data_IF_956203196407
#
_entry.id   IF_956203196407
#
_cell.length_a   1.000
_cell.length_b   1.000
_cell.length_c   1.000
_cell.angle_alpha   90.00
_cell.angle_beta   90.00
_cell.angle_gamma   90.00
#
_symmetry.space_group_name_H-M   'P 1'
#
loop_
_entity.id
_entity.type
_entity.pdbx_description
1 polymer ?
#
# COMPACT_ATOMS: atom_id res chain seq x y z
N UNK A 1 9.00 3.34 -13.14
CA UNK A 1 9.31 2.91 -12.54
C UNK A 1 10.47 3.85 -11.33
N UNK A 2 10.14 3.81 -10.11
CA UNK A 2 11.36 4.80 -9.29
C UNK A 2 12.87 4.26 -9.66
N UNK A 3 13.20 5.72 -9.83
CA UNK A 3 14.84 5.90 -10.17
C UNK A 3 15.25 5.62 -8.88
N UNK A 4 16.28 4.63 -8.91
CA UNK A 4 16.83 4.32 -7.62
C UNK A 4 15.99 3.09 -6.34
N UNK A 5 16.38 3.88 -5.11
CA UNK A 5 16.16 3.01 -4.18
C UNK A 5 14.62 3.58 -4.00
N UNK A 6 13.60 2.78 -3.81
CA UNK A 6 12.23 2.87 -3.26
C UNK A 6 11.86 3.05 -2.15
N UNK A 7 11.80 4.16 -2.00
CA UNK A 7 11.02 4.95 -0.61
C UNK A 7 9.49 4.37 0.06
N UNK A 8 8.85 3.54 -0.81
CA UNK A 8 7.72 2.91 -0.18
C UNK A 8 8.13 1.38 -0.14
N UNK A 9 7.42 0.51 0.74
CA UNK A 9 7.36 -0.45 1.55
C UNK A 9 6.94 -1.66 0.24
N UNK A 10 6.10 -1.38 -0.68
CA UNK A 10 5.56 -2.83 -1.70
C UNK A 10 6.15 -2.71 -2.77
N UNK A 11 7.45 -1.58 -3.10
CA UNK A 11 8.26 -1.86 -4.08
C UNK A 11 9.78 -2.63 -3.46
N UNK A 12 10.21 -2.33 -2.33
CA UNK A 12 11.47 -2.60 -1.56
C UNK A 12 11.53 -3.93 -1.16
N UNK A 13 9.64 -4.16 -0.79
CA UNK A 13 9.81 -5.80 -0.64
C UNK A 13 9.47 -6.80 -1.85
N UNK A 14 8.80 -6.27 -3.10
CA UNK A 14 8.82 -6.95 -3.98
C UNK A 14 10.58 -7.29 -4.98
N UNK A 15 11.16 -6.07 -4.91
CA UNK A 15 12.56 -6.11 -4.87
C UNK A 15 13.60 -7.31 -4.21
N UNK A 16 13.29 -7.01 -2.65
CA UNK A 16 14.22 -8.19 -1.87
C UNK A 16 13.71 -9.30 -2.06
N UNK A 17 12.08 -9.55 -2.29
CA UNK A 17 11.53 -10.98 -2.48
C UNK A 17 12.31 -11.53 -3.94
N UNK A 18 12.82 -10.39 -5.56
CA UNK A 18 13.12 -10.74 -6.41
C UNK A 18 14.85 -11.05 -6.35
N UNK A 19 15.33 -10.50 -4.89
CA UNK A 19 16.76 -11.06 -4.80
C UNK A 19 17.50 -9.96 -4.91
N UNK A 20 16.97 -8.65 -5.29
CA UNK A 20 17.78 -7.82 -5.66
C UNK A 20 18.38 -6.61 -4.72
N UNK A 21 17.86 -6.66 -3.46
CA UNK A 21 17.73 -6.24 -2.36
C UNK A 21 18.14 -7.28 -1.45
N UNK A 22 18.91 -7.41 -0.77
CA UNK A 22 19.60 -8.40 0.73
C UNK A 22 18.10 -8.34 1.64
N UNK A 23 17.99 -7.38 2.14
CA UNK A 23 16.50 -7.77 3.17
C UNK A 23 16.05 -6.52 3.00
N UNK A 24 14.34 -6.78 3.55
CA UNK A 24 13.65 -5.93 3.97
C UNK A 24 13.96 -5.20 5.46
N UNK A 25 13.95 -3.85 5.82
CA UNK A 25 13.90 -3.53 7.15
C UNK A 25 12.51 -3.41 7.32
N UNK A 26 12.35 -4.08 8.75
CA UNK A 26 11.16 -3.58 9.43
C UNK A 26 11.38 -2.82 10.82
N UNK A 27 11.18 -1.42 11.00
CA UNK A 27 11.34 0.02 11.28
C UNK A 27 10.45 -0.24 12.93
N UNK A 28 10.91 -1.12 14.07
CA UNK A 28 10.60 -1.22 15.04
C UNK A 28 9.33 -2.37 15.34
N UNK A 29 9.25 -3.00 15.90
CA UNK A 29 8.52 -4.34 16.62
C UNK A 29 7.95 -4.18 17.72
N UNK A 30 8.13 -3.14 18.59
CA UNK A 30 7.88 -2.50 19.98
C UNK A 30 7.04 -1.64 19.75
N UNK A 31 6.08 -1.29 18.70
CA UNK A 31 5.18 -0.52 18.75
C UNK A 31 3.82 -1.07 19.83
N UNK A 32 2.49 -0.08 20.27
CA UNK A 32 1.36 0.01 21.11
C UNK A 32 0.94 -1.05 19.91
N UNK A 33 0.87 -1.95 19.12
CA UNK A 33 0.51 -3.11 17.93
C UNK A 33 -0.15 -4.37 18.25
N UNK A 34 -0.76 -5.01 17.64
CA UNK A 34 -0.93 -6.77 17.98
C UNK A 34 0.25 -7.21 17.62
N UNK A 35 0.68 -6.98 16.70
CA UNK A 35 2.71 -7.77 16.48
C UNK A 35 3.78 -6.44 16.49
N UNK A 36 3.85 -5.30 17.32
CA UNK A 36 4.88 -4.79 17.67
C UNK A 36 5.09 -3.76 16.28
N UNK A 37 4.83 -3.87 15.32
CA UNK A 37 5.08 -3.44 13.96
C UNK A 37 3.98 -2.31 13.64
N UNK A 38 4.34 -0.97 12.66
CA UNK A 38 3.33 0.04 12.59
C UNK A 38 2.15 -0.31 11.74
N UNK A 39 1.21 0.44 11.57
CA UNK A 39 0.30 -0.44 11.15
C UNK A 39 0.01 1.09 9.96
N UNK A 40 -0.50 0.93 8.89
CA UNK A 40 -0.34 1.90 7.98
C UNK A 40 -2.07 1.42 6.96
N UNK A 41 -2.07 2.01 5.88
CA UNK A 41 -3.12 1.83 5.09
C UNK A 41 -2.63 1.61 3.69
N UNK A 42 -3.01 0.14 3.23
CA UNK A 42 -2.50 -0.67 1.91
C UNK A 42 -3.32 -0.09 0.79
N UNK A 43 -4.06 1.01 0.27
CA UNK A 43 -4.69 0.74 -1.12
C UNK A 43 -4.49 0.14 -2.28
N UNK A 44 -5.27 -0.65 -3.08
CA UNK A 44 -5.04 -1.14 -4.34
C UNK A 44 -4.69 -0.28 -5.30
N UNK A 45 -3.53 0.36 -6.53
CA UNK A 45 -3.37 1.11 -6.87
C UNK A 45 -4.48 1.20 -8.41
N UNK A 46 -5.30 0.08 -8.57
CA UNK A 46 -6.77 -0.18 -9.27
C UNK A 46 -7.87 0.56 -8.83
N UNK A 47 -7.93 0.52 -7.46
CA UNK A 47 -9.11 1.01 -6.51
C UNK A 47 -8.89 2.51 -6.48
N UNK A 48 -7.14 2.99 -6.12
CA UNK A 48 -6.78 4.32 -6.27
C UNK A 48 -7.39 5.08 -7.74
N UNK A 49 -7.15 4.35 -8.35
CA UNK A 49 -6.85 4.75 -9.75
C UNK A 49 -8.98 5.00 -9.88
N UNK A 50 -9.68 4.06 -9.87
CA UNK A 50 -10.81 4.27 -9.91
C UNK A 50 -11.98 5.47 -8.58
N UNK A 51 -10.99 5.87 -7.55
CA UNK A 51 -11.46 6.90 -7.32
C UNK A 51 -11.15 7.98 -8.12
N UNK A 52 -9.93 8.61 -8.59
CA UNK A 52 -9.98 9.73 -9.45
C UNK A 52 -10.93 9.53 -10.73
N UNK A 53 -11.45 8.60 -11.23
CA UNK A 53 -12.16 8.34 -12.00
C UNK A 53 -13.68 8.94 -11.68
N UNK A 54 -14.19 8.62 -10.29
CA UNK A 54 -15.10 8.78 -9.54
C UNK A 54 -15.28 10.67 -9.29
N UNK A 55 -13.98 11.00 -8.48
CA UNK A 55 -13.90 12.28 -8.66
C UNK A 55 -14.37 13.00 -10.02
N UNK A 56 -13.51 12.57 -11.13
CA UNK A 56 -13.30 13.08 -11.92
C UNK A 56 -15.11 13.26 -12.66
N UNK A 57 -15.76 12.26 -12.93
CA UNK A 57 -17.03 12.13 -13.18
C UNK A 57 -17.64 13.42 -12.35
N UNK A 58 -17.69 13.42 -10.65
CA UNK A 58 -18.43 14.09 -10.31
C UNK A 58 -18.53 15.86 -10.79
N UNK A 59 -17.05 16.41 -10.98
CA UNK A 59 -16.56 17.16 -11.24
C UNK A 59 -17.46 17.96 -13.23
N UNK A 60 -17.18 16.68 -13.96
CA UNK A 60 -17.74 16.78 -15.25
C UNK A 60 -19.59 16.74 -14.94
N UNK A 61 -19.96 15.97 -14.60
CA UNK A 61 -21.68 16.46 -13.56
C UNK A 61 -21.95 17.36 -13.45
N UNK A 62 -21.09 18.45 -12.85
CA UNK A 62 -21.53 19.67 -12.56
C UNK A 62 -22.35 19.07 -10.67
N UNK A 63 -21.38 18.31 -10.08
CA UNK A 63 -22.41 17.68 -8.81
C UNK A 63 -21.47 18.44 -7.76
N UNK A 64 -20.17 18.95 -7.99
CA UNK A 64 -19.73 19.61 -6.65
C UNK A 64 -20.10 20.75 -5.77
N UNK A 65 -20.30 20.26 -4.53
CA UNK A 65 -20.98 21.72 -3.68
C UNK A 65 -19.76 22.60 -3.61
N UNK A 66 -18.68 22.37 -3.69
CA UNK A 66 -17.66 23.64 -3.21
C UNK A 66 -17.03 23.70 -4.62
N UNK A 67 -16.29 24.68 -4.57
CA UNK A 67 -15.05 24.79 -5.25
C UNK A 67 -13.92 24.02 -5.28
N UNK A 68 -13.48 23.19 -3.74
CA UNK A 68 -12.61 22.47 -3.89
C UNK A 68 -13.05 21.55 -2.71
N UNK A 69 -13.11 20.05 -3.08
CA UNK A 69 -14.09 19.31 -2.25
C UNK A 69 -12.32 18.29 -2.06
N UNK A 70 -12.35 18.32 -0.67
CA UNK A 70 -11.07 16.74 -0.16
C UNK A 70 -11.86 16.15 0.44
N UNK A 71 -10.83 14.15 -0.30
CA UNK A 71 -11.86 13.15 -0.13
C UNK A 71 -10.16 12.41 0.50
N UNK A 72 -10.35 11.97 1.97
CA UNK A 72 -9.59 10.96 1.77
C UNK A 72 -9.56 9.18 1.19
N UNK A 73 -8.54 8.64 0.70
CA UNK A 73 -8.86 7.83 -0.22
C UNK A 73 -7.92 6.63 0.61
N UNK A 74 -8.52 5.36 0.86
CA UNK A 74 -7.82 3.97 1.36
C UNK A 74 -9.11 3.55 1.40
N UNK A 75 -8.72 1.96 2.27
CA UNK A 75 -9.46 0.89 2.64
C UNK A 75 -10.40 1.30 3.88
N UNK A 76 -9.45 2.05 4.16
CA UNK A 76 -10.52 2.46 6.03
C UNK A 76 -10.02 1.40 6.64
N UNK A 77 -8.88 1.16 6.71
CA UNK A 77 -8.19 -0.53 7.72
C UNK A 77 -6.92 -0.52 7.48
N UNK A 78 -6.49 -0.18 8.75
CA UNK A 78 -5.30 -0.33 9.04
C UNK A 78 -4.16 -2.36 8.64
N UNK A 79 -3.31 -2.07 8.33
CA UNK A 79 -2.93 -3.55 8.23
C UNK A 79 -1.24 -3.35 8.62
N UNK A 80 -0.59 -3.69 9.60
CA UNK A 80 0.76 -3.81 10.09
C UNK A 80 1.63 -4.31 9.13
N UNK A 81 2.90 -3.97 9.55
CA UNK A 81 4.15 -4.56 8.46
C UNK A 81 4.28 -5.97 8.29
N UNK A 82 4.19 -6.72 9.58
CA UNK A 82 4.14 -7.93 9.85
C UNK A 82 2.93 -8.80 9.00
N UNK A 83 1.65 -8.57 9.01
CA UNK A 83 0.40 -8.77 8.17
C UNK A 83 1.19 -8.57 7.10
N UNK A 84 1.35 -7.28 6.51
CA UNK A 84 1.75 -7.55 5.66
C UNK A 84 2.94 -8.57 4.91
N UNK A 85 3.86 -8.48 5.51
CA UNK A 85 5.03 -9.62 5.00
C UNK A 85 4.58 -10.60 4.93
N UNK A 86 3.67 -11.21 5.93
CA UNK A 86 3.09 -13.17 5.88
C UNK A 86 1.82 -13.01 5.25
N UNK A 87 1.18 -12.21 4.72
CA UNK A 87 0.29 -12.03 3.26
C UNK A 87 0.89 -12.03 2.30
N UNK A 88 1.81 -11.70 1.93
CA UNK A 88 2.97 -11.26 0.58
C UNK A 88 3.57 -13.20 0.72
N UNK A 89 3.98 -13.38 2.00
CA UNK A 89 4.28 -15.24 1.75
C UNK A 89 3.25 -15.90 1.52
N UNK A 90 2.31 -15.80 2.07
CA UNK A 90 1.00 -17.04 1.74
C UNK A 90 0.48 -16.78 0.27
N UNK A 91 0.48 -15.70 -0.34
CA UNK A 91 -0.09 -15.52 -1.32
C UNK A 91 0.76 -16.33 -2.51
N UNK A 92 2.10 -15.57 -2.58
CA UNK A 92 3.46 -15.79 -3.24
C UNK A 92 4.12 -16.99 -3.53
N UNK A 93 4.14 -17.53 -2.36
CA UNK A 93 4.67 -18.44 -1.53
C UNK A 93 6.29 -18.42 -1.53
N UNK A 94 6.36 -17.23 -1.86
CA UNK A 94 8.52 -16.98 -2.23
C UNK A 94 8.56 -15.79 -0.32
N UNK A 95 9.13 -16.84 0.43
CA UNK A 95 9.87 -16.28 1.42
C UNK A 95 10.92 -15.07 1.68
N UNK A 96 10.31 -14.27 2.13
CA UNK A 96 10.72 -12.75 2.43
C UNK A 96 12.07 -12.81 3.01
N UNK A 97 13.40 -12.52 3.12
CA UNK A 97 14.27 -11.87 3.66
C UNK A 97 14.34 -11.00 4.29
N UNK A 98 13.74 -10.18 5.88
CA UNK A 98 13.67 -9.23 6.90
C UNK A 98 14.49 -9.21 7.78
N UNK A 99 14.96 -8.11 8.60
CA UNK A 99 15.28 -7.83 9.58
C UNK A 99 14.70 -6.70 10.27
N UNK A 100 14.37 -6.66 11.67
CA UNK A 100 13.92 -5.76 12.45
C UNK A 100 15.10 -4.61 12.93
N UNK A 101 14.83 -3.69 12.76
CA UNK A 101 15.72 -2.23 12.47
C UNK A 101 14.97 -1.47 13.73
N UNK A 102 15.89 -0.24 14.65
CA UNK A 102 15.07 0.38 15.58
C UNK A 102 14.07 1.75 15.34
N UNK A 103 13.08 2.01 15.72
CA UNK A 103 12.04 2.41 15.41
C UNK A 103 12.99 3.89 14.44
N UNK A 104 12.03 4.68 13.24
CA UNK A 104 12.56 5.93 12.67
C UNK A 104 12.01 6.80 13.40
N UNK A 105 12.93 7.69 13.91
CA UNK A 105 12.36 9.36 14.29
C UNK A 105 11.22 9.99 13.34
N UNK A 106 9.79 9.83 13.92
CA UNK A 106 9.04 10.90 13.10
C UNK A 106 7.94 9.62 13.12
N UNK A 107 8.50 8.42 12.66
CA UNK A 107 7.16 7.55 12.20
C UNK A 107 5.78 7.30 13.17
N UNK A 108 4.37 7.04 12.73
CA UNK A 108 3.55 7.02 13.51
C UNK A 108 3.03 5.91 13.56
N UNK A 109 2.69 5.51 15.04
CA UNK A 109 2.23 4.21 14.94
C UNK A 109 1.63 3.26 14.43
N UNK A 110 0.18 4.01 14.14
CA UNK A 110 -1.10 3.44 13.68
C UNK A 110 -1.60 4.68 12.52
N UNK A 111 -1.95 4.16 11.79
CA UNK A 111 -2.54 5.39 10.50
C UNK A 111 -3.28 5.00 9.45
N UNK A 112 -4.72 4.90 9.62
CA UNK A 112 -5.43 5.01 8.10
C UNK A 112 -6.55 5.79 8.14
N UNK A 113 -6.87 6.18 6.76
CA UNK A 113 -8.17 7.37 6.65
C UNK A 113 -9.37 6.75 7.04
N UNK A 114 -10.16 8.21 7.42
CA UNK A 114 -11.73 8.19 7.29
C UNK A 114 -11.85 8.10 5.85
N UNK A 115 -12.86 7.38 5.04
CA UNK A 115 -13.10 6.61 3.70
C UNK A 115 -14.49 7.58 3.44
N UNK A 116 -15.17 7.73 4.97
CA UNK A 116 -16.79 7.63 4.81
C UNK A 116 -17.38 8.80 3.98
N UNK A 117 -16.71 10.13 3.81
CA UNK A 117 -16.78 11.07 2.79
C UNK A 117 -16.96 10.41 1.46
N UNK A 118 -15.36 9.54 1.26
CA UNK A 118 -15.16 9.55 -0.70
C UNK A 118 -16.55 8.28 -0.71
N UNK A 119 -16.79 7.76 0.31
CA UNK A 119 -17.81 6.56 -0.49
C UNK A 119 -18.92 7.14 -0.33
N UNK A 120 -19.34 8.06 0.78
CA UNK A 120 -21.04 8.39 0.85
C UNK A 120 -20.78 9.31 -0.67
N UNK A 121 -20.28 10.10 -0.67
CA UNK A 121 -20.24 11.55 -2.20
C UNK A 121 -19.63 11.16 -3.32
N UNK A 122 -18.58 10.03 -3.35
CA UNK A 122 -18.02 9.51 -4.57
C UNK A 122 -18.79 8.45 -4.77
N UNK A 123 -19.18 7.72 -4.12
CA UNK A 123 -20.15 6.18 -4.44
C UNK A 123 -19.30 5.03 -4.90
N UNK A 124 -17.91 5.40 -4.35
CA UNK A 124 -16.75 4.67 -4.57
C UNK A 124 -16.52 4.03 -3.00
N UNK A 125 -16.03 3.16 -3.57
CA UNK A 125 -15.30 2.26 -2.40
C UNK A 125 -14.28 1.67 -2.26
N UNK A 126 -12.75 1.22 -1.65
CA UNK A 126 -11.91 0.07 -2.20
C UNK A 126 -12.64 -1.45 -2.07
N UNK A 127 -12.27 -1.81 -2.76
CA UNK A 127 -13.61 -3.53 -3.10
C UNK A 127 -12.20 -4.77 -3.19
N UNK A 128 -10.98 -4.47 -3.51
CA UNK A 128 -9.55 -5.56 -3.50
C UNK A 128 -9.18 -5.65 -2.64
N UNK A 129 -8.95 -6.85 -2.04
CA UNK A 129 -7.96 -7.12 -1.05
C UNK A 129 -6.77 -7.20 -1.04
N UNK A 130 -5.39 -7.16 0.31
CA UNK A 130 -4.47 -6.76 0.25
C UNK A 130 -3.57 -8.12 -0.24
N UNK A 131 -4.00 -9.46 -0.36
CA UNK A 131 -3.35 -10.54 -1.44
C UNK A 131 -3.93 -10.27 -2.86
N UNK A 132 -4.56 -9.67 -3.36
CA UNK A 132 -4.96 -9.35 -4.56
C UNK A 132 -4.08 -8.37 -4.77
N UNK A 133 -3.77 -7.06 -4.48
CA UNK A 133 -3.01 -5.77 -4.56
C UNK A 133 -1.24 -6.88 -4.34
N UNK A 134 -0.77 -7.22 -3.38
CA UNK A 134 0.37 -7.80 -3.01
C UNK A 134 0.77 -9.08 -4.16
N UNK A 135 0.16 -9.77 -4.53
CA UNK A 135 0.18 -10.62 -5.98
C UNK A 135 0.36 -10.02 -7.34
N UNK A 136 -0.82 -8.93 -7.62
CA UNK A 136 -0.28 -8.02 -8.68
C UNK A 136 1.15 -7.02 -8.57
N UNK A 137 1.47 -6.99 -7.25
CA UNK A 137 2.59 -6.29 -7.38
C UNK A 137 3.82 -6.78 -7.27
N UNK A 138 3.61 -8.46 -7.24
CA UNK A 138 4.70 -9.54 -7.09
C UNK A 138 4.78 -9.82 -9.13
N UNK A 139 3.62 -10.08 -9.56
CA UNK A 139 3.44 -10.09 -10.77
C UNK A 139 4.38 -9.12 -11.58
N UNK A 140 3.74 -8.02 -11.60
CA UNK A 140 4.91 -7.00 -12.23
C UNK A 140 5.92 -7.03 -12.01
N UNK A 141 6.74 -6.60 -10.74
CA UNK A 141 7.81 -7.13 -10.32
C UNK A 141 8.31 -8.16 -11.63
N UNK A 142 7.94 -9.36 -11.70
CA UNK A 142 8.06 -10.73 -12.14
C UNK A 142 8.52 -10.23 -13.73
N UNK A 143 7.37 -9.13 -14.34
CA UNK A 143 8.07 -8.87 -15.92
C UNK A 143 8.12 -7.94 -16.05
N UNK A 144 8.92 -6.86 -14.96
CA UNK A 144 9.98 -5.92 -15.09
C UNK A 144 11.20 -6.68 -15.28
N UNK A 145 11.43 -7.52 -14.46
CA UNK A 145 12.67 -8.78 -14.62
C UNK A 145 13.08 -9.27 -16.30
N UNK A 146 11.71 -9.86 -16.62
CA UNK A 146 11.79 -10.48 -17.96
C UNK A 146 12.14 -9.02 -19.21
N UNK A 147 11.52 -8.27 -18.80
CA UNK A 147 11.89 -7.22 -20.14
C UNK A 147 13.01 -6.31 -19.43
N UNK A 148 13.85 -7.30 -18.94
CA UNK A 148 15.33 -6.58 -18.46
C UNK A 148 15.54 -5.04 -18.21
N UNK A 149 14.75 -4.64 -17.52
CA UNK A 149 14.47 -3.03 -16.73
C UNK A 149 14.92 -3.10 -15.39
N UNK A 150 15.66 -4.27 -15.12
CA UNK A 150 15.54 -4.59 -13.68
C UNK A 150 16.66 -5.44 -13.98
#
# INVERSE_FOLDING_TARGET
>A
MPNGVPANLIPYLTQTAMGIRPSLKVFGDDYDTPDGSCIRDFIYVLDLAKAHVAAMARILEGKNTEPVEIYNVGTGKGVSVFELINTFEKCTGVKLNYKVAPRRPGDIEKVWGNVDKANKVLGWKAVHTLEEALSSAWNWQKVLRERGIM
#
